data_IF_525233067912
#
_entry.id   IF_525233067912
#
_cell.length_a   1.000
_cell.length_b   1.000
_cell.length_c   1.000
_cell.angle_alpha   90.00
_cell.angle_beta   90.00
_cell.angle_gamma   90.00
#
_symmetry.space_group_name_H-M   'P 1'
#
loop_
_entity.id
_entity.type
_entity.pdbx_description
1 polymer ?
#
# COMPACT_ATOMS: atom_id res chain seq x y z
N UNK A 1 24.87 15.27 4.23
CA UNK A 1 23.64 16.04 3.68
C UNK A 1 23.20 14.99 2.79
N UNK A 2 22.37 14.77 3.43
CA UNK A 2 20.39 14.34 2.75
C UNK A 2 19.65 14.73 3.18
N UNK A 3 19.57 16.38 2.58
CA UNK A 3 18.24 16.64 2.96
C UNK A 3 17.55 16.95 1.76
N UNK A 4 17.38 15.89 0.66
CA UNK A 4 17.16 15.72 -0.61
C UNK A 4 16.61 14.24 -0.94
N UNK A 5 15.90 13.33 -0.07
CA UNK A 5 15.48 11.97 -0.46
C UNK A 5 14.21 12.18 0.23
N UNK A 6 13.29 13.22 -0.83
CA UNK A 6 12.39 12.36 -1.46
C UNK A 6 10.99 11.67 -0.94
N UNK A 7 9.59 13.08 -0.42
CA UNK A 7 8.15 12.08 -0.28
C UNK A 7 7.65 11.54 -1.51
N UNK A 8 8.39 11.58 -2.70
CA UNK A 8 8.09 10.74 -3.73
C UNK A 8 8.25 9.44 -4.33
N UNK A 9 9.44 9.05 -3.77
CA UNK A 9 9.82 7.96 -4.29
C UNK A 9 9.63 6.69 -3.61
N UNK A 10 9.52 7.30 -2.12
CA UNK A 10 9.23 6.62 -0.81
C UNK A 10 8.25 5.60 -1.12
N UNK A 11 6.81 6.74 -0.74
CA UNK A 11 5.24 5.91 -1.08
C UNK A 11 5.20 5.09 -2.38
N UNK A 12 5.78 5.90 -3.82
CA UNK A 12 5.53 5.07 -4.87
C UNK A 12 6.31 3.65 -5.10
N UNK A 13 7.44 3.65 -4.41
CA UNK A 13 8.37 2.45 -4.42
C UNK A 13 7.27 1.03 -3.42
N UNK A 14 7.10 1.47 -2.63
CA UNK A 14 6.02 1.11 -1.06
C UNK A 14 5.11 0.65 -1.75
N UNK A 15 4.32 1.52 -2.38
CA UNK A 15 2.98 0.80 -3.23
C UNK A 15 3.29 -0.23 -4.07
N UNK A 16 4.33 -0.11 -4.62
CA UNK A 16 5.02 -1.26 -5.21
C UNK A 16 5.01 -2.56 -4.79
N UNK A 17 5.71 -2.71 -3.65
CA UNK A 17 5.74 -3.71 -2.68
C UNK A 17 4.68 -4.24 -2.36
N UNK A 18 3.60 -3.89 -1.78
CA UNK A 18 2.37 -3.83 -1.69
C UNK A 18 1.39 -4.19 -3.13
N UNK A 19 1.67 -4.06 -4.06
CA UNK A 19 1.25 -4.31 -5.28
C UNK A 19 1.62 -6.03 -6.05
N UNK A 20 2.76 -6.08 -5.50
CA UNK A 20 3.34 -7.15 -5.93
C UNK A 20 2.82 -8.34 -4.56
N UNK A 21 2.91 -7.94 -3.67
CA UNK A 21 2.86 -8.94 -2.57
C UNK A 21 0.84 -9.41 -2.48
N UNK A 22 0.08 -8.41 -3.14
CA UNK A 22 -1.13 -8.82 -3.54
C UNK A 22 -1.48 -9.54 -4.49
N UNK A 23 -0.76 -9.23 -5.60
CA UNK A 23 -0.38 -10.52 -6.77
C UNK A 23 0.05 -11.58 -6.63
N UNK A 24 0.86 -11.51 -5.05
CA UNK A 24 1.64 -13.03 -5.18
C UNK A 24 0.94 -14.03 -4.43
N UNK A 25 1.11 -15.16 -5.50
CA UNK A 25 0.90 -16.66 -5.22
C UNK A 25 0.23 -16.91 -4.44
N UNK A 26 0.86 -17.01 -3.09
CA UNK A 26 0.06 -17.08 -1.52
C UNK A 26 -1.12 -16.50 -1.17
N UNK A 27 -1.10 -15.32 -1.56
CA UNK A 27 -1.97 -14.15 -0.60
C UNK A 27 -3.67 -14.65 -2.03
N UNK A 28 -2.99 -14.85 -3.42
CA UNK A 28 -4.14 -15.19 -4.32
C UNK A 28 -4.40 -16.51 -4.10
N UNK A 29 -3.70 -17.45 -3.77
CA UNK A 29 -3.85 -18.69 -3.14
C UNK A 29 -4.72 -18.98 -1.89
N UNK A 30 -4.35 -18.21 -1.23
CA UNK A 30 -4.91 -17.95 0.13
C UNK A 30 -6.44 -17.77 0.04
N UNK A 31 -6.68 -16.69 -0.58
CA UNK A 31 -8.36 -15.86 -0.53
C UNK A 31 -9.47 -17.20 -1.36
N UNK A 32 -8.56 -17.80 -2.68
CA UNK A 32 -9.02 -19.05 -3.07
C UNK A 32 -9.58 -19.79 -2.54
N UNK A 33 -8.20 -20.64 -1.56
CA UNK A 33 -8.78 -21.67 -0.52
C UNK A 33 -9.63 -21.41 0.19
N UNK A 34 -9.96 -20.37 1.03
CA UNK A 34 -10.39 -19.86 2.01
C UNK A 34 -11.89 -19.54 1.94
N UNK A 35 -12.61 -19.89 0.28
CA UNK A 35 -13.55 -19.38 0.02
C UNK A 35 -13.90 -18.07 0.06
N UNK A 36 -13.10 -16.85 0.48
CA UNK A 36 -13.22 -15.50 0.30
C UNK A 36 -13.57 -14.98 -0.47
N UNK A 37 -14.12 -13.78 -0.93
CA UNK A 37 -14.22 -13.33 -1.83
C UNK A 37 -12.98 -12.48 -2.40
N UNK A 38 -12.81 -12.40 -3.31
CA UNK A 38 -11.59 -11.69 -4.05
C UNK A 38 -12.16 -10.44 -3.94
N UNK A 39 -13.00 -9.63 -3.37
CA UNK A 39 -13.53 -8.34 -2.99
C UNK A 39 -12.75 -7.23 -2.02
N UNK A 40 -12.54 -8.27 -1.12
CA UNK A 40 -11.65 -7.19 -0.28
C UNK A 40 -10.14 -6.82 -0.80
N UNK A 41 -9.63 -7.98 -1.51
CA UNK A 41 -8.16 -7.86 -2.25
C UNK A 41 -8.47 -6.85 -3.29
N UNK A 42 -9.39 -6.86 -3.86
CA UNK A 42 -9.58 -5.69 -5.14
C UNK A 42 -10.20 -4.69 -4.85
N UNK A 43 -10.56 -4.42 -3.44
CA UNK A 43 -10.97 -3.05 -2.85
C UNK A 43 -9.85 -2.04 -2.46
N UNK A 44 -9.06 -3.10 -1.76
CA UNK A 44 -7.55 -2.41 -1.35
C UNK A 44 -6.78 -2.20 -2.65
N UNK A 45 -6.47 -3.08 -3.63
CA UNK A 45 -5.86 -2.64 -4.93
C UNK A 45 -6.18 -1.38 -5.35
N UNK A 46 -7.79 -1.40 -5.52
CA UNK A 46 -8.43 -0.10 -6.29
C UNK A 46 -8.18 1.07 -5.62
N UNK A 47 -8.12 0.92 -4.25
CA UNK A 47 -8.10 2.18 -3.00
C UNK A 47 -6.72 2.49 -3.48
N UNK A 48 -5.60 2.00 -2.92
CA UNK A 48 -4.29 2.11 -2.92
C UNK A 48 -3.56 2.51 -4.61
N UNK A 49 -4.76 2.17 -5.76
CA UNK A 49 -4.29 2.65 -7.06
C UNK A 49 -4.66 4.11 -7.20
N UNK A 50 -6.29 4.64 -6.69
CA UNK A 50 -6.33 6.05 -6.34
C UNK A 50 -5.14 6.45 -5.20
N UNK A 51 -4.97 6.14 -4.53
CA UNK A 51 -3.75 6.88 -3.79
C UNK A 51 -2.78 7.19 -4.54
N UNK A 52 -2.07 6.10 -5.32
CA UNK A 52 -1.05 6.39 -5.85
C UNK A 52 -0.83 7.43 -6.90
N UNK A 53 -2.40 7.91 -7.77
CA UNK A 53 -2.70 8.97 -8.44
C UNK A 53 -2.47 10.31 -7.60
N UNK A 54 -3.08 10.36 -6.82
CA UNK A 54 -3.02 11.71 -6.33
C UNK A 54 -2.15 11.58 -5.05
N UNK A 55 -1.33 10.98 -4.98
CA UNK A 55 0.34 11.25 -4.58
C UNK A 55 0.94 12.13 -5.25
N UNK A 56 0.91 11.68 -6.23
CA UNK A 56 1.97 12.13 -7.40
C UNK A 56 1.60 14.27 -6.68
N UNK A 57 0.48 14.19 -7.08
CA UNK A 57 -0.06 15.92 -6.84
C UNK A 57 0.26 15.87 -5.41
N UNK A 58 -0.23 15.15 -4.14
CA UNK A 58 -0.10 15.54 -2.97
C UNK A 58 1.27 15.50 -2.70
N UNK A 59 2.45 14.54 -3.20
CA UNK A 59 3.62 15.10 -2.60
C UNK A 59 4.20 16.50 -3.23
N UNK A 60 4.03 16.61 -4.27
CA UNK A 60 4.68 18.24 -4.66
C UNK A 60 4.08 19.53 -3.80
N UNK A 61 2.85 19.31 -3.32
CA UNK A 61 1.78 20.27 -2.44
C UNK A 61 1.73 19.90 -0.83
N UNK A 62 2.76 18.66 -0.19
CA UNK A 62 2.88 18.42 1.63
C UNK A 62 4.13 19.43 1.50
N UNK A 63 4.91 19.75 0.91
CA UNK A 63 5.95 21.02 1.22
C UNK A 63 5.33 22.27 2.12
N UNK A 64 4.03 22.40 1.95
CA UNK A 64 3.47 23.92 1.54
C UNK A 64 2.03 23.53 2.23
N UNK A 65 1.43 22.69 2.57
CA UNK A 65 0.10 21.97 3.48
C UNK A 65 0.40 20.85 4.82
N UNK A 66 0.03 21.45 5.91
CA UNK A 66 0.31 20.66 7.18
C UNK A 66 -0.80 19.57 7.23
N UNK A 67 -1.73 19.96 6.42
CA UNK A 67 -3.01 18.92 6.72
C UNK A 67 -2.72 17.70 5.08
N UNK A 68 -2.30 17.83 4.28
CA UNK A 68 -1.61 16.97 3.27
C UNK A 68 -0.10 16.81 3.92
N UNK A 69 0.28 16.43 4.85
CA UNK A 69 1.49 16.07 5.14
C UNK A 69 0.82 15.22 6.36
N UNK A 70 -0.52 15.60 7.15
CA UNK A 70 -1.19 14.77 8.44
C UNK A 70 -1.78 13.41 7.05
N UNK A 71 -2.48 13.72 6.29
CA UNK A 71 -3.30 12.80 5.13
C UNK A 71 -1.97 11.92 4.82
N UNK A 72 -0.76 12.19 4.38
CA UNK A 72 0.40 11.39 3.96
C UNK A 72 0.64 10.30 4.89
N UNK A 73 1.16 10.47 6.11
CA UNK A 73 1.38 9.98 7.07
C UNK A 73 0.16 9.04 7.73
N UNK A 74 -1.16 10.02 8.06
CA UNK A 74 -2.15 8.12 7.85
C UNK A 74 -1.82 7.30 7.06
N UNK A 75 -1.87 7.57 5.49
CA UNK A 75 -1.62 6.53 4.37
C UNK A 75 -0.78 5.42 4.99
N UNK A 76 0.68 6.08 5.21
CA UNK A 76 1.79 5.16 5.23
C UNK A 76 1.15 4.29 6.55
N UNK A 77 0.38 4.72 7.86
CA UNK A 77 0.40 4.44 8.75
C UNK A 77 -0.71 2.42 8.01
N UNK A 78 -1.65 3.20 7.03
CA UNK A 78 -2.42 2.40 6.86
C UNK A 78 -2.41 1.64 5.70
N UNK A 79 -0.87 1.42 5.00
CA UNK A 79 0.07 0.69 3.88
C UNK A 79 0.95 -0.14 4.84
N UNK A 80 1.61 0.45 6.15
CA UNK A 80 2.04 -1.22 6.62
C UNK A 80 1.31 -1.82 7.26
N UNK A 81 0.28 -1.58 7.84
CA UNK A 81 -1.12 -2.59 8.44
C UNK A 81 -1.36 -3.77 7.34
N UNK A 82 -1.78 -2.57 6.03
CA UNK A 82 -2.06 -3.49 4.77
C UNK A 82 -0.91 -4.75 4.44
N UNK A 83 0.19 -4.09 4.43
CA UNK A 83 1.67 -5.21 4.50
C UNK A 83 1.44 -6.13 5.68
N UNK A 84 1.63 -5.41 6.46
CA UNK A 84 1.73 -7.03 7.76
C UNK A 84 0.81 -8.29 7.68
N UNK A 85 -0.68 -7.58 7.40
CA UNK A 85 -1.76 -8.46 7.12
C UNK A 85 -1.31 -9.46 5.93
N UNK A 86 -0.82 -8.91 4.75
CA UNK A 86 -0.61 -9.47 3.38
C UNK A 86 0.41 -10.48 3.89
N UNK A 87 1.41 -10.20 4.74
CA UNK A 87 2.78 -10.98 5.05
C UNK A 87 1.90 -11.99 5.97
N UNK A 88 0.97 -12.07 6.91
CA UNK A 88 0.72 -12.47 7.98
C UNK A 88 -0.06 -14.32 6.88
N UNK A 89 -0.88 -13.34 5.82
CA UNK A 89 -1.95 -14.34 5.19
C UNK A 89 -0.60 -15.34 4.26
N UNK A 90 0.35 -14.84 3.62
CA UNK A 90 1.50 -15.34 2.99
C UNK A 90 2.13 -16.63 3.86
N UNK A 91 2.57 -16.08 5.09
CA UNK A 91 2.84 -17.02 6.16
C UNK A 91 1.75 -18.12 6.54
N UNK A 92 0.73 -18.26 6.99
CA UNK A 92 -0.39 -18.92 6.38
C UNK A 92 -0.59 -19.56 5.76
N UNK A 93 -0.55 -19.15 3.98
CA UNK A 93 -0.66 -20.20 3.07
C UNK A 93 0.21 -20.82 2.73
N UNK A 94 1.55 -20.91 3.53
CA UNK A 94 3.10 -21.93 2.83
C UNK A 94 2.82 -23.14 4.38
N UNK A 95 1.54 -23.26 5.38
CA UNK A 95 1.64 -24.55 6.17
C UNK A 95 0.44 -25.39 5.36
#
# INVERSE_FOLDING_TARGET
MADALVGGAFLSAFLQVLFDRMASHEVIEFFRQSKLNNEPLRKLKTTLLLINAVLNDAEEKQIKDSAIKEWVNELKDAAYQAQDLLDEIATDALC
#
